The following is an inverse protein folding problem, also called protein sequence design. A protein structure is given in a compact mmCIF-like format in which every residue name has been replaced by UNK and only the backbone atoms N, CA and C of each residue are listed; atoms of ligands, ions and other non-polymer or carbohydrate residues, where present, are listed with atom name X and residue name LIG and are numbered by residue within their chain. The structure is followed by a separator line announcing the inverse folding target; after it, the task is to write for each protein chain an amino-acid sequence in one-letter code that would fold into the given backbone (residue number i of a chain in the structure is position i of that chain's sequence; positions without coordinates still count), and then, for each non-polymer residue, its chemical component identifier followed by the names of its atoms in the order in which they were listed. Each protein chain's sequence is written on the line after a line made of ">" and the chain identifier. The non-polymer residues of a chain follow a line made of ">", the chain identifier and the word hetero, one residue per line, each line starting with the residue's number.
data_IF_994302553035
#
_entry.id   IF_994302553035
#
_cell.length_a   1.000
_cell.length_b   1.000
_cell.length_c   1.000
_cell.angle_alpha   90.00
_cell.angle_beta   90.00
_cell.angle_gamma   90.00
#
_symmetry.space_group_name_H-M   'P 1'
#
loop_
_entity.id
_entity.type
_entity.pdbx_description
1 polymer ?
#
# COMPACT_ATOMS: atom_id res chain seq x y z
N UNK A 1 5.61 24.41 17.63
CA UNK A 1 5.20 23.28 18.56
C UNK A 1 4.93 22.26 17.57
N UNK A 2 3.19 21.90 16.74
CA UNK A 2 2.62 20.63 16.11
C UNK A 2 4.11 19.80 15.67
N UNK A 3 4.91 20.24 14.38
CA UNK A 3 6.14 19.35 14.26
C UNK A 3 7.43 19.00 15.37
N UNK A 4 7.14 19.90 16.43
CA UNK A 4 8.34 19.06 17.82
C UNK A 4 7.02 17.90 18.97
N UNK A 5 5.98 17.90 19.08
CA UNK A 5 5.13 17.37 18.99
C UNK A 5 5.08 15.71 18.38
N UNK A 6 4.70 15.93 17.07
CA UNK A 6 5.04 14.69 16.19
C UNK A 6 6.40 14.39 16.22
N UNK A 7 7.81 14.98 16.41
CA UNK A 7 8.88 14.52 16.82
C UNK A 7 9.24 13.56 17.46
N UNK A 8 8.60 13.88 18.69
CA UNK A 8 8.34 13.46 20.39
C UNK A 8 7.31 12.16 20.53
N UNK A 9 6.82 11.97 19.12
CA UNK A 9 5.64 10.95 19.50
C UNK A 9 4.47 11.09 19.68
N UNK A 10 4.48 12.54 20.31
CA UNK A 10 3.23 12.98 21.12
C UNK A 10 1.61 13.41 20.30
N UNK A 11 1.36 11.93 19.88
CA UNK A 11 0.45 12.50 18.30
C UNK A 11 -0.71 12.82 18.29
N UNK A 12 -1.23 13.01 19.84
CA UNK A 12 -2.57 13.71 20.05
C UNK A 12 -2.48 14.98 20.44
N UNK A 13 -1.07 15.99 20.41
CA UNK A 13 -0.97 17.30 20.80
C UNK A 13 -0.83 17.34 19.21
N UNK A 14 0.02 16.79 18.54
CA UNK A 14 0.66 17.12 17.27
C UNK A 14 -0.95 17.36 16.40
N UNK A 15 -2.04 16.30 16.27
CA UNK A 15 -3.10 16.74 16.13
C UNK A 15 -4.19 17.37 15.93
N UNK A 16 -4.09 17.97 17.52
CA UNK A 16 -4.32 19.06 17.73
C UNK A 16 -3.33 20.51 17.42
N UNK A 17 -2.49 20.37 17.08
CA UNK A 17 -1.64 21.93 16.96
C UNK A 17 -2.11 22.01 15.32
N UNK A 18 -2.01 20.65 14.72
CA UNK A 18 -2.11 20.78 13.15
C UNK A 18 -3.52 21.34 12.82
N UNK A 19 -4.81 20.25 13.50
CA UNK A 19 -5.95 21.37 13.66
C UNK A 19 -5.89 22.63 13.70
N UNK A 20 -5.33 23.12 14.62
CA UNK A 20 -5.54 24.50 14.67
C UNK A 20 -4.65 25.49 14.08
N UNK A 21 -3.67 24.85 13.58
CA UNK A 21 -2.89 25.42 12.04
C UNK A 21 -3.77 25.89 11.21
N UNK A 22 -4.50 24.55 10.25
CA UNK A 22 -5.37 24.57 9.69
C UNK A 22 -6.43 25.37 9.49
N UNK A 23 -7.03 25.73 11.09
CA UNK A 23 -8.24 26.99 11.09
C UNK A 23 -7.66 27.97 11.00
N UNK A 24 -6.22 28.31 10.90
CA UNK A 24 -5.61 29.94 11.51
C UNK A 24 -4.87 30.19 9.85
N UNK A 25 -4.79 28.92 8.46
CA UNK A 25 -3.91 28.96 8.22
C UNK A 25 -4.94 30.64 6.84
N UNK A 26 -3.96 30.94 5.87
CA UNK A 26 -4.90 32.03 5.19
C UNK A 26 -4.70 31.84 4.00
N UNK A 27 -3.86 30.99 3.48
CA UNK A 27 -3.16 30.71 1.96
C UNK A 27 -3.41 29.11 1.95
N UNK A 28 -3.37 28.63 0.43
CA UNK A 28 -3.31 27.45 0.17
C UNK A 28 -1.80 27.08 0.53
N UNK A 29 -0.59 27.58 0.75
CA UNK A 29 0.44 26.82 0.89
C UNK A 29 0.42 25.86 2.29
N UNK A 30 -0.20 26.93 3.33
CA UNK A 30 0.07 26.35 4.99
C UNK A 30 -1.01 25.71 4.69
N UNK A 31 -2.28 25.58 4.15
CA UNK A 31 -3.11 24.70 4.43
C UNK A 31 -2.46 23.42 4.29
N UNK A 32 -1.85 23.06 2.26
CA UNK A 32 -1.12 22.10 2.16
C UNK A 32 -0.26 21.04 3.24
N UNK A 33 0.52 22.46 3.91
CA UNK A 33 1.73 21.78 4.69
C UNK A 33 0.82 21.41 6.33
N UNK A 34 -0.19 22.20 6.35
CA UNK A 34 -0.51 21.44 7.50
C UNK A 34 -1.50 20.49 7.50
N UNK A 35 -2.16 20.13 6.47
CA UNK A 35 -2.95 18.80 6.14
C UNK A 35 -1.40 17.83 5.62
N UNK A 36 -0.84 18.07 5.36
CA UNK A 36 0.22 17.29 4.94
C UNK A 36 0.87 16.14 6.26
N UNK A 37 1.33 17.38 6.80
CA UNK A 37 2.16 17.14 8.51
C UNK A 37 0.95 16.31 9.49
N UNK A 38 -0.48 16.70 9.16
CA UNK A 38 -1.41 15.76 9.88
C UNK A 38 -1.43 14.31 9.22
N UNK A 39 -1.64 14.47 8.04
CA UNK A 39 -1.34 12.83 7.62
C UNK A 39 -0.09 12.32 7.93
N UNK A 40 0.80 12.57 8.33
CA UNK A 40 2.02 12.17 8.41
C UNK A 40 1.75 11.51 10.42
N UNK A 41 1.31 12.47 10.99
CA UNK A 41 0.86 12.02 12.01
C UNK A 41 -0.15 11.06 12.12
N UNK A 42 -1.26 10.70 11.49
CA UNK A 42 -2.40 9.49 11.05
C UNK A 42 -1.49 8.69 11.07
N UNK A 43 -0.58 8.77 9.87
CA UNK A 43 0.66 7.39 9.22
C UNK A 43 1.54 6.84 10.74
N UNK A 44 1.90 7.65 11.48
CA UNK A 44 2.59 7.55 12.19
C UNK A 44 1.46 6.24 13.41
N UNK A 45 0.38 7.07 13.73
CA UNK A 45 -0.71 6.24 14.79
C UNK A 45 -1.16 5.40 13.85
N UNK A 46 -0.70 4.71 12.95
CA UNK A 46 -1.68 3.84 11.92
C UNK A 46 -3.31 3.68 11.45
N UNK A 47 -3.38 5.15 12.02
CA UNK A 47 -5.08 6.08 11.32
C UNK A 47 -4.88 6.20 9.69
N UNK A 48 -4.79 5.07 8.88
CA UNK A 48 -4.87 5.05 7.76
C UNK A 48 -5.25 5.90 7.03
N UNK A 49 -7.03 5.85 7.80
CA UNK A 49 -8.11 6.27 6.77
C UNK A 49 -8.11 7.97 7.40
N UNK A 50 -7.77 8.28 8.61
CA UNK A 50 -7.30 9.60 8.28
C UNK A 50 -6.28 10.65 7.69
N UNK A 51 -5.51 9.82 7.63
CA UNK A 51 -3.98 9.93 6.87
C UNK A 51 -4.74 10.01 5.41
N UNK A 52 -5.11 9.06 4.94
CA UNK A 52 -5.72 8.92 3.13
C UNK A 52 -6.27 10.38 3.28
N UNK A 53 -7.30 10.79 4.10
CA UNK A 53 -8.35 11.84 3.91
C UNK A 53 -7.19 13.47 4.12
N UNK A 54 -6.65 13.33 5.24
CA UNK A 54 -5.74 14.37 5.44
C UNK A 54 -4.81 14.58 4.27
N UNK A 55 -3.94 13.72 3.74
CA UNK A 55 -3.43 13.91 2.18
C UNK A 55 -3.97 14.25 1.10
N UNK A 56 -5.04 13.48 1.06
CA UNK A 56 -6.03 14.56 -0.19
C UNK A 56 -6.11 15.77 -0.44
N UNK A 57 -6.48 16.37 1.43
CA UNK A 57 -7.51 17.34 1.21
C UNK A 57 -5.53 18.31 1.00
N UNK A 58 -4.31 17.69 1.40
CA UNK A 58 -3.39 18.56 1.33
C UNK A 58 -2.97 18.76 -0.08
N UNK A 59 -3.22 17.33 -1.28
CA UNK A 59 -3.30 18.00 -2.41
C UNK A 59 -4.14 18.59 -3.36
N UNK A 60 -5.67 18.76 -2.76
CA UNK A 60 -6.21 19.28 -3.02
C UNK A 60 -5.85 21.35 -2.99
N UNK A 61 -4.83 21.17 -2.34
CA UNK A 61 -4.34 23.10 -2.11
C UNK A 61 -3.23 22.58 -3.15
N UNK A 62 -2.17 22.13 -2.56
CA UNK A 62 -1.19 21.84 -3.61
C UNK A 62 -0.78 20.37 -4.66
N UNK A 63 -1.52 20.54 -5.70
CA UNK A 63 -1.63 19.00 -6.62
C UNK A 63 -0.25 19.21 -6.91
N UNK A 64 0.62 19.81 -6.87
CA UNK A 64 2.18 19.44 -7.41
C UNK A 64 3.16 19.08 -6.70
N UNK A 65 2.43 18.44 -5.51
CA UNK A 65 3.41 17.74 -4.75
C UNK A 65 3.42 16.44 -4.42
N UNK A 66 4.73 15.95 -4.91
CA UNK A 66 5.07 14.77 -4.97
C UNK A 66 5.51 13.72 -3.99
N UNK A 67 5.72 14.73 -2.85
CA UNK A 67 5.67 14.14 -1.38
C UNK A 67 4.27 13.81 -1.18
N UNK A 68 3.78 14.28 -0.83
CA UNK A 68 2.18 14.74 -0.59
C UNK A 68 1.25 12.85 -0.82
N UNK A 69 1.86 13.60 -2.19
CA UNK A 69 1.14 12.30 -3.72
C UNK A 69 1.56 10.89 -3.00
N UNK A 70 2.88 10.56 -2.88
CA UNK A 70 3.62 9.11 -2.48
C UNK A 70 3.48 9.13 -1.41
N UNK A 71 2.66 9.74 -0.30
CA UNK A 71 2.30 9.59 1.19
C UNK A 71 1.16 8.97 1.18
N UNK A 72 0.00 9.27 0.07
CA UNK A 72 -1.12 9.34 0.14
C UNK A 72 -1.57 7.85 -0.98
N UNK A 73 -0.32 7.72 -1.44
CA UNK A 73 -0.56 6.25 -2.19
C UNK A 73 -0.13 5.05 -1.08
N UNK A 74 0.87 5.34 -0.93
CA UNK A 74 1.25 4.86 0.41
C UNK A 74 0.18 4.39 1.70
N UNK A 75 -0.67 5.80 1.87
CA UNK A 75 -1.88 5.73 3.08
C UNK A 75 -3.25 4.60 2.80
N UNK A 76 -3.04 4.81 1.29
CA UNK A 76 -4.66 3.83 0.70
C UNK A 76 -4.13 2.54 1.07
N UNK A 77 -2.64 2.02 0.20
CA UNK A 77 -2.22 0.43 0.00
C UNK A 77 -2.32 0.10 1.77
N UNK A 78 -1.71 0.90 2.97
CA UNK A 78 -1.54 0.13 3.85
C UNK A 78 -3.34 0.42 4.24
N UNK A 79 -4.14 1.48 3.97
CA UNK A 79 -5.81 0.93 4.49
C UNK A 79 -5.84 -0.39 4.14
N UNK A 80 -6.07 -0.80 2.47
CA UNK A 80 -6.36 -1.82 1.87
C UNK A 80 -5.85 -2.68 2.95
N UNK A 81 -4.81 -2.85 2.24
CA UNK A 81 -3.91 -4.05 4.02
C UNK A 81 -4.39 -4.35 5.19
N UNK A 82 -4.54 -3.33 5.65
CA UNK A 82 -5.39 -3.38 7.21
C UNK A 82 -6.35 -3.89 7.08
N UNK A 83 -7.56 -3.58 5.93
CA UNK A 83 -8.68 -3.98 5.77
C UNK A 83 -8.61 -6.00 5.53
N UNK A 84 -7.72 -6.00 4.58
CA UNK A 84 -7.54 -7.25 4.53
C UNK A 84 -7.42 -8.33 5.33
N UNK A 85 -6.15 -7.89 6.12
CA UNK A 85 -6.26 -8.60 7.83
C UNK A 85 -7.30 -9.66 8.62
N UNK A 86 -7.94 -8.11 8.71
CA UNK A 86 -9.36 -7.70 9.77
C UNK A 86 -10.20 -9.24 9.17
N UNK A 87 -10.28 -9.17 7.93
CA UNK A 87 -10.79 -10.33 6.90
C UNK A 87 -10.17 -11.45 7.03
N UNK A 88 -9.13 -11.80 7.09
CA UNK A 88 -8.40 -13.41 7.37
C UNK A 88 -8.88 -13.77 8.67
N UNK A 89 -8.26 -13.14 9.59
CA UNK A 89 -8.46 -13.60 11.19
C UNK A 89 -10.37 -14.17 11.48
N UNK A 90 -10.94 -13.64 10.76
CA UNK A 90 -12.33 -13.96 10.58
C UNK A 90 -12.68 -15.32 10.07
N UNK A 91 -11.58 -16.07 9.21
CA UNK A 91 -11.98 -17.30 8.65
C UNK A 91 -10.79 -18.48 8.96
N UNK A 92 -10.55 -18.10 9.83
CA UNK A 92 -9.09 -19.39 10.77
C UNK A 92 -9.56 -19.90 12.10
N UNK A 93 -11.15 -18.70 12.50
CA UNK A 93 -11.63 -19.51 13.50
C UNK A 93 -12.71 -20.30 13.53
N UNK A 94 -12.53 -21.25 12.16
CA UNK A 94 -13.91 -22.20 11.78
C UNK A 94 -13.40 -23.43 11.53
N UNK A 95 -12.25 -23.59 11.75
CA UNK A 95 -11.28 -24.97 11.20
C UNK A 95 -10.95 -26.18 12.81
N UNK A 96 -11.68 -25.29 13.74
CA UNK A 96 -11.18 -26.80 14.86
C UNK A 96 -12.44 -27.09 15.66
N UNK A 97 -13.35 -27.68 14.83
CA UNK A 97 -14.35 -28.19 15.72
C UNK A 97 -15.12 -29.41 15.00
N UNK A 98 -14.02 -30.83 14.52
CA UNK A 98 -14.82 -31.96 13.81
C UNK A 98 -13.53 -32.97 14.08
N UNK A 99 -12.73 -32.99 15.35
CA UNK A 99 -11.80 -34.56 15.09
C UNK A 99 -11.98 -34.99 16.54
N UNK A 100 -13.52 -35.45 16.93
CA UNK A 100 -13.25 -36.47 18.29
C UNK A 100 -14.06 -37.46 18.06
N UNK A 101 -13.63 -38.61 17.39
CA UNK A 101 -14.36 -39.51 17.57
C UNK A 101 -13.74 -40.84 17.14
N UNK A 102 -12.40 -41.64 17.70
CA UNK A 102 -11.84 -42.60 17.41
C UNK A 102 -13.02 -44.14 18.00
N UNK A 103 -13.73 -44.82 17.57
CA UNK A 103 -13.75 -45.90 17.66
C UNK A 103 -13.63 -47.47 17.12
N UNK A 104 -12.65 -48.48 17.15
CA UNK A 104 -12.06 -49.40 16.20
C UNK A 104 -13.63 -50.07 15.99
N UNK A 105 -13.19 -51.04 15.54
CA UNK A 105 -12.60 -52.73 15.64
C UNK A 105 -13.10 -53.45 13.84
N UNK A 106 -11.95 -54.09 13.17
CA UNK A 106 -11.82 -55.57 13.02
C UNK A 106 -12.27 -55.69 11.08
N UNK A 107 -10.61 -56.39 10.66
CA UNK A 107 -10.70 -57.56 10.13
C UNK A 107 -11.53 -57.91 8.89
N UNK A 108 -10.99 -58.59 7.73
CA UNK A 108 -9.68 -59.41 7.53
C UNK A 108 -9.69 -59.34 6.02
N UNK A 109 -8.42 -60.34 5.29
CA UNK A 109 -8.17 -60.49 4.62
C UNK A 109 -7.94 -60.48 2.79
N UNK A 110 -6.40 -60.38 2.37
CA UNK A 110 -6.14 -61.37 1.60
C UNK A 110 -6.21 -60.65 -0.62
N UNK A 111 -4.65 -60.95 -0.44
CA UNK A 111 -4.09 -61.22 -2.01
C UNK A 111 -4.29 -60.98 -3.40
N UNK A 112 -3.01 -60.27 -3.79
CA UNK A 112 -2.53 -60.81 -4.98
C UNK A 112 -3.09 -60.40 -6.29
N UNK A 113 -2.32 -60.55 -7.24
CA UNK A 113 -0.99 -60.62 -7.84
C UNK A 113 -1.04 -59.94 -9.31
N UNK A 114 0.14 -59.72 -9.43
CA UNK A 114 0.97 -59.26 -10.86
C UNK A 114 -0.15 -58.63 -12.02
N UNK A 115 0.18 -58.35 -13.23
CA UNK A 115 1.93 -58.32 -14.19
C UNK A 115 1.64 -57.11 -15.36
N UNK A 116 2.84 -56.43 -15.08
CA UNK A 116 3.31 -55.63 -16.49
C UNK A 116 2.43 -54.83 -17.82
N UNK A 117 4.09 -54.29 -17.99
CA UNK A 117 3.82 -53.73 -19.39
C UNK A 117 3.81 -52.32 -20.21
N UNK A 118 4.48 -51.38 -19.79
CA UNK A 118 5.87 -50.88 -21.03
C UNK A 118 5.13 -50.29 -22.16
N UNK A 119 6.28 -49.05 -22.32
CA UNK A 119 6.77 -48.56 -23.40
C UNK A 119 6.08 -47.37 -24.26
N UNK A 120 5.83 -46.64 -24.90
CA UNK A 120 7.26 -45.81 -25.17
C UNK A 120 7.19 -44.45 -25.30
N UNK A 121 7.75 -43.49 -24.32
CA UNK A 121 9.52 -42.99 -25.33
C UNK A 121 9.66 -42.05 -26.16
N UNK A 122 9.29 -40.71 -26.27
CA UNK A 122 10.55 -40.07 -27.19
C UNK A 122 9.89 -38.47 -26.81
N UNK A 123 10.77 -37.19 -25.64
CA UNK A 123 11.57 -36.58 -25.99
C UNK A 123 11.53 -35.82 -27.38
N UNK A 124 11.85 -34.63 -26.96
CA UNK A 124 12.53 -33.36 -27.51
C UNK A 124 13.24 -32.69 -26.58
N UNK A 125 14.41 -32.74 -27.09
CA UNK A 125 15.60 -32.38 -26.54
C UNK A 125 15.87 -30.86 -27.30
N UNK A 126 16.66 -29.56 -26.33
CA UNK A 126 17.35 -28.68 -26.97
C UNK A 126 17.90 -27.78 -25.75
N UNK A 127 18.89 -28.21 -25.32
CA UNK A 127 20.20 -27.38 -24.50
C UNK A 127 20.37 -26.06 -25.88
N UNK A 128 22.06 -25.25 -25.74
CA UNK A 128 22.49 -24.89 -24.73
C UNK A 128 22.55 -23.06 -25.00
N UNK A 129 23.39 -22.06 -24.34
CA UNK A 129 25.12 -21.66 -23.96
C UNK A 129 24.80 -20.69 -22.70
N UNK A 130 25.43 -20.68 -21.72
CA UNK A 130 26.75 -20.68 -21.07
C UNK A 130 26.99 -19.12 -22.01
N UNK A 131 27.57 -18.21 -21.72
CA UNK A 131 28.67 -17.43 -19.92
C UNK A 131 28.26 -16.68 -19.55
N UNK A 132 28.29 -15.73 -18.83
CA UNK A 132 30.09 -15.37 -18.48
C UNK A 132 29.75 -15.15 -16.72
N UNK A 133 30.94 -15.11 -16.28
CA UNK A 133 31.44 -14.78 -14.49
C UNK A 133 32.40 -13.44 -14.90
N UNK A 134 32.35 -12.59 -13.41
CA UNK A 134 33.20 -12.40 -12.71
C UNK A 134 32.99 -11.42 -11.91
N UNK A 135 33.70 -11.83 -10.34
CA UNK A 135 33.96 -11.47 -9.38
C UNK A 135 35.30 -10.04 -9.37
N UNK A 136 34.77 -9.24 -8.54
CA UNK A 136 35.21 -9.05 -7.13
C UNK A 136 34.65 -7.77 -6.40
N UNK A 137 34.12 -8.19 -4.63
CA UNK A 137 35.23 -8.17 -3.44
C UNK A 137 35.26 -7.11 -2.88
N UNK A 138 34.48 -6.90 -1.62
CA UNK A 138 35.21 -6.42 -0.73
C UNK A 138 34.41 -6.46 0.81
N UNK A 139 34.58 -6.88 1.45
CA UNK A 139 34.30 -7.04 3.17
C UNK A 139 34.14 -5.68 3.68
N UNK A 140 32.72 -5.73 4.36
CA UNK A 140 33.40 -5.28 5.80
C UNK A 140 32.53 -5.86 6.64
N UNK A 141 33.01 -7.06 8.21
CA UNK A 141 32.28 -7.70 8.60
C UNK A 141 31.09 -6.66 9.79
N UNK A 142 29.77 -6.84 10.24
CA UNK A 142 29.61 -6.75 11.70
C UNK A 142 28.68 -7.56 12.19
N UNK A 143 28.68 -8.82 12.29
CA UNK A 143 27.88 -9.86 13.24
C UNK A 143 27.76 -8.91 14.40
N UNK A 144 26.14 -9.34 14.83
CA UNK A 144 25.78 -9.26 15.78
C UNK A 144 24.14 -9.54 15.98
N UNK A 145 23.86 -10.47 16.97
CA UNK A 145 23.08 -11.65 17.07
C UNK A 145 21.62 -11.38 16.31
N UNK A 146 21.46 -12.56 15.39
CA UNK A 146 19.71 -13.13 15.48
C UNK A 146 18.91 -12.93 16.55
N UNK A 147 17.43 -13.09 16.16
CA UNK A 147 16.13 -13.01 16.30
C UNK A 147 15.34 -12.14 16.63
N UNK A 148 14.60 -11.82 15.54
CA UNK A 148 13.13 -11.77 15.85
C UNK A 148 12.55 -12.38 14.20
N UNK A 149 12.40 -13.31 13.80
CA UNK A 149 11.30 -13.81 13.13
C UNK A 149 9.92 -13.56 12.74
N UNK A 150 9.81 -12.11 12.81
CA UNK A 150 8.35 -11.75 12.18
C UNK A 150 8.28 -11.76 10.96
N UNK A 151 7.90 -12.36 10.14
CA UNK A 151 7.31 -12.13 8.71
C UNK A 151 6.44 -11.09 8.75
N UNK A 152 6.82 -10.25 8.08
CA UNK A 152 5.97 -8.70 7.76
C UNK A 152 5.80 -9.30 5.82
N UNK A 153 4.56 -10.36 6.17
CA UNK A 153 3.77 -10.03 5.03
C UNK A 153 3.17 -8.62 4.60
N UNK A 154 2.87 -8.35 4.14
CA UNK A 154 2.27 -7.19 3.43
C UNK A 154 3.54 -6.08 3.14
N UNK A 155 4.88 -5.70 2.83
CA UNK A 155 5.83 -4.74 2.47
C UNK A 155 5.09 -4.81 0.53
N UNK A 156 4.70 -3.92 0.38
CA UNK A 156 4.25 -3.24 -1.06
C UNK A 156 5.86 -3.02 -1.99
N UNK A 157 5.70 -3.55 -2.70
CA UNK A 157 6.75 -3.68 -3.87
C UNK A 157 7.17 -1.83 -4.19
N UNK A 158 8.33 -1.26 -4.31
CA UNK A 158 8.51 0.04 -4.52
C UNK A 158 8.38 0.05 -6.08
N UNK A 159 7.93 -0.84 -6.85
CA UNK A 159 7.55 -1.13 -8.60
C UNK A 159 5.88 -0.85 -8.66
N UNK A 160 5.53 -1.47 -7.48
CA UNK A 160 3.90 -1.51 -7.70
C UNK A 160 3.31 -0.13 -7.19
N UNK A 161 4.25 0.53 -6.13
CA UNK A 161 3.70 1.69 -5.48
C UNK A 161 4.33 2.80 -6.85
N UNK A 162 5.46 2.43 -7.73
CA UNK A 162 5.69 3.96 -8.76
C UNK A 162 4.34 3.57 -9.70
N UNK A 163 3.99 2.33 -9.93
CA UNK A 163 3.26 1.89 -11.08
C UNK A 163 1.96 2.68 -10.64
N UNK A 164 1.76 2.70 -9.83
CA UNK A 164 0.12 3.13 -9.17
C UNK A 164 0.34 4.81 -8.81
N UNK A 165 0.83 5.04 -8.57
CA UNK A 165 1.54 7.02 -8.23
C UNK A 165 1.77 7.30 -9.96
N UNK A 166 2.34 6.72 -10.85
CA UNK A 166 1.50 6.92 -12.36
C UNK A 166 0.75 6.65 -12.89
N UNK A 167 -0.26 6.23 -12.16
CA UNK A 167 -1.86 5.62 -12.89
C UNK A 167 -2.14 6.76 -11.83
N UNK A 168 -2.03 6.95 -11.25
CA UNK A 168 -2.99 8.29 -10.47
C UNK A 168 -2.63 9.41 -11.09
N UNK A 169 -0.91 9.74 -11.68
CA UNK A 169 -1.19 10.97 -11.95
C UNK A 169 -1.41 11.16 -13.28
N UNK A 170 -1.76 9.91 -14.00
CA UNK A 170 -2.20 10.13 -15.55
C UNK A 170 -4.03 10.06 -15.28
N UNK A 171 -4.45 9.66 -14.29
CA UNK A 171 -5.85 10.57 -13.83
C UNK A 171 -6.32 11.42 -13.60
N UNK A 172 -5.45 12.30 -12.76
CA UNK A 172 -5.53 13.50 -11.98
C UNK A 172 -5.31 14.46 -13.24
N UNK A 173 -4.30 14.27 -14.13
CA UNK A 173 -4.26 14.83 -15.44
C UNK A 173 -5.67 15.15 -16.42
N UNK A 174 -6.11 13.46 -16.58
CA UNK A 174 -7.42 13.66 -17.13
C UNK A 174 -8.48 14.63 -16.58
N UNK A 175 -8.53 14.44 -14.88
CA UNK A 175 -9.68 15.25 -14.29
C UNK A 175 -9.48 17.07 -14.22
N UNK A 176 -8.18 17.19 -14.19
CA UNK A 176 -7.71 18.49 -14.08
C UNK A 176 -8.03 18.79 -15.50
N UNK A 177 -7.56 18.64 -16.75
CA UNK A 177 -7.65 18.62 -18.00
C UNK A 177 -9.52 19.00 -18.23
N UNK A 178 -10.32 18.33 -17.77
CA UNK A 178 -11.93 18.13 -17.66
C UNK A 178 -12.23 19.29 -17.25
N UNK A 179 -12.31 19.78 -15.75
CA UNK A 179 -12.33 20.59 -14.98
C UNK A 179 -11.75 22.01 -15.59
N UNK A 180 -10.85 22.08 -16.10
CA UNK A 180 -9.78 23.37 -16.94
C UNK A 180 -10.77 23.70 -18.43
N UNK A 181 -11.22 22.45 -19.04
CA UNK A 181 -12.05 22.48 -19.80
C UNK A 181 -13.49 23.84 -19.84
N UNK A 182 -14.17 23.19 -19.03
CA UNK A 182 -15.24 23.25 -18.38
C UNK A 182 -15.21 24.38 -17.97
N UNK A 183 -14.14 24.93 -16.98
CA UNK A 183 -14.37 26.65 -16.79
C UNK A 183 -13.92 27.70 -17.94
N UNK A 184 -13.25 27.02 -18.75
CA UNK A 184 -13.20 27.87 -19.99
C UNK A 184 -14.66 28.15 -20.59
N UNK A 185 -15.56 26.93 -20.69
CA UNK A 185 -16.93 27.11 -21.50
C UNK A 185 -17.75 27.68 -20.42
N UNK A 186 -17.63 28.30 -19.27
CA UNK A 186 -18.56 29.04 -18.47
C UNK A 186 -18.36 30.53 -18.49
N UNK A 187 -19.36 31.25 -18.80
CA UNK A 187 -20.55 32.74 -18.78
C UNK A 187 -19.79 33.67 -20.21
N UNK A 188 -20.65 33.39 -21.03
CA UNK A 188 -20.42 34.57 -22.26
C UNK A 188 -20.99 35.47 -21.07
N UNK A 189 -20.20 36.66 -20.99
CA UNK A 189 -20.30 37.84 -20.51
C UNK A 189 -21.75 38.63 -21.07
N UNK A 190 -22.99 38.36 -20.73
CA UNK A 190 -24.11 39.51 -21.94
C UNK A 190 -23.62 40.80 -20.90
N UNK A 191 -22.74 41.76 -22.12
CA UNK A 191 -23.12 43.07 -21.71
C UNK A 191 -24.29 43.01 -22.32
N UNK A 192 -25.04 43.85 -21.46
CA UNK A 192 -26.36 44.27 -21.05
C UNK A 192 -25.70 45.88 -21.12
N UNK A 193 -25.33 46.39 -22.64
CA UNK A 193 -24.55 48.08 -22.82
C UNK A 193 -26.25 49.00 -22.37
N UNK A 194 -26.13 49.69 -21.70
CA UNK A 194 -26.89 51.00 -21.36
C UNK A 194 -27.24 51.85 -22.46
N UNK A 195 -28.41 52.02 -22.88
CA UNK A 195 -29.67 52.77 -23.65
C UNK A 195 -30.21 53.18 -23.30
#
# INVERSE_FOLDING_TARGET
>A
MANSFYKSGLNMEAVNEYKSAILKAKNKEDLHKSYHNLGDVYMQNKDYQNAVTSFKKALLNNPSDDETRYNYVLAKELLKNDQKNKNQDKKDNKKDNKKDNKKDNKKDDKKDDKKDDKKDNKKDNKKNDKKDDKKNDKKNDKKENKKQNKQQPNKISPEQLKNLLKAMNNEEKKVQEKVNKNKVKGVPVKNKKDW
#
